data_IF_188946019573
#
_entry.id   IF_188946019573
#
_cell.length_a   1.000
_cell.length_b   1.000
_cell.length_c   1.000
_cell.angle_alpha   90.00
_cell.angle_beta   90.00
_cell.angle_gamma   90.00
#
_symmetry.space_group_name_H-M   'P 1'
#
loop_
_entity.id
_entity.type
_entity.pdbx_description
1 polymer ?
#
# COMPACT_ATOMS: atom_id res chain seq x y z
N UNK A 1 -16.41 -11.28 12.09
CA UNK A 1 -15.91 -11.32 10.65
C UNK A 1 -14.34 -10.89 10.55
N UNK A 2 -13.36 -11.59 9.98
CA UNK A 2 -12.09 -11.32 10.34
C UNK A 2 -12.12 -10.16 9.14
N UNK A 3 -12.17 -8.90 9.58
CA UNK A 3 -12.05 -7.80 8.49
C UNK A 3 -10.44 -7.86 7.76
N UNK A 4 -10.72 -7.96 6.28
CA UNK A 4 -9.15 -8.16 5.54
C UNK A 4 -9.04 -6.23 5.88
N UNK A 5 -7.48 -6.77 6.40
CA UNK A 5 -6.90 -5.25 6.35
C UNK A 5 -5.94 -4.71 5.00
N UNK A 6 -6.51 -3.87 4.57
CA UNK A 6 -6.38 -3.55 3.03
C UNK A 6 -5.21 -2.73 3.33
N UNK A 7 -3.92 -2.41 2.75
CA UNK A 7 -2.98 -1.88 3.01
C UNK A 7 -3.79 -0.82 1.97
N UNK A 8 -2.54 0.56 3.28
CA UNK A 8 -3.26 2.14 2.70
C UNK A 8 -2.73 2.35 1.60
N UNK A 9 -3.46 3.36 1.09
CA UNK A 9 -2.85 3.94 -0.45
C UNK A 9 -1.50 5.04 -0.04
N UNK A 10 -1.08 5.52 -0.68
CA UNK A 10 0.46 6.54 -0.97
C UNK A 10 -0.12 7.52 -1.61
N UNK A 11 -0.63 8.59 -1.28
CA UNK A 11 -0.90 9.66 -2.67
C UNK A 11 0.46 10.21 -2.47
N UNK A 12 0.24 10.99 -3.96
CA UNK A 12 1.31 11.93 -4.41
C UNK A 12 1.33 13.23 -3.35
N UNK A 13 2.77 13.61 -3.18
CA UNK A 13 3.00 14.59 -2.68
C UNK A 13 2.58 15.37 -3.59
N UNK A 14 3.44 15.48 -4.67
CA UNK A 14 3.12 16.07 -6.50
C UNK A 14 3.44 15.22 -7.31
N UNK A 15 2.74 15.57 -8.14
CA UNK A 15 2.71 14.64 -9.29
C UNK A 15 3.44 15.10 -10.64
N UNK A 16 4.50 13.82 -10.72
CA UNK A 16 5.85 14.29 -11.53
C UNK A 16 5.55 13.34 -13.20
N UNK A 17 4.13 12.79 -13.48
CA UNK A 17 4.02 11.77 -14.62
C UNK A 17 3.53 12.91 -15.63
N UNK A 18 3.19 12.37 -17.01
CA UNK A 18 2.39 12.99 -17.82
C UNK A 18 0.87 12.41 -17.76
N UNK A 19 0.63 13.52 -18.18
CA UNK A 19 -1.31 13.67 -18.32
C UNK A 19 -1.93 13.69 -16.78
N UNK A 20 -2.85 14.10 -16.77
CA UNK A 20 -3.66 14.39 -15.29
C UNK A 20 -4.06 13.00 -14.15
N UNK A 21 -3.43 13.41 -13.07
CA UNK A 21 -3.39 12.75 -12.11
C UNK A 21 -5.58 12.23 -12.12
N UNK A 22 -5.89 11.29 -11.52
CA UNK A 22 -7.17 10.67 -10.58
C UNK A 22 -6.84 11.72 -9.37
N UNK A 23 -7.91 12.76 -9.21
CA UNK A 23 -8.44 13.55 -8.04
C UNK A 23 -7.44 13.02 -6.27
N UNK A 24 -8.00 11.88 -6.44
CA UNK A 24 -7.90 11.19 -5.26
C UNK A 24 -6.68 10.95 -5.18
N UNK A 25 -6.17 10.62 -5.72
CA UNK A 25 -3.81 10.34 -5.60
C UNK A 25 -3.52 11.36 -5.26
N UNK A 26 -3.62 12.52 -5.26
CA UNK A 26 -2.42 13.46 -4.61
C UNK A 26 -3.44 14.72 -3.92
N UNK A 27 -2.53 14.43 -2.74
CA UNK A 27 -2.53 15.24 -1.59
C UNK A 27 -2.91 16.64 -2.11
N UNK A 28 -3.77 17.46 -1.45
CA UNK A 28 -3.95 18.90 -1.42
C UNK A 28 -2.83 19.71 -1.11
N UNK A 29 -2.81 20.91 -1.02
CA UNK A 29 -1.98 21.83 -0.38
C UNK A 29 -1.99 21.88 0.79
N UNK A 30 -2.83 22.04 1.94
CA UNK A 30 -2.92 22.26 3.17
C UNK A 30 -2.59 20.52 3.98
N UNK A 31 -3.02 19.60 3.55
CA UNK A 31 -2.39 18.58 3.42
C UNK A 31 -0.69 18.10 3.09
N UNK A 32 -0.09 18.34 2.28
CA UNK A 32 1.10 18.61 1.65
C UNK A 32 1.93 19.70 3.36
N UNK A 33 1.32 20.58 3.31
CA UNK A 33 1.89 21.65 4.75
C UNK A 33 2.09 20.68 5.95
N UNK A 34 0.53 20.28 5.87
CA UNK A 34 0.88 19.45 7.24
C UNK A 34 1.54 18.30 7.57
N UNK A 35 2.18 17.90 6.18
CA UNK A 35 3.01 16.77 6.74
C UNK A 35 4.11 17.26 6.90
N UNK A 36 4.60 18.06 5.75
CA UNK A 36 5.91 18.67 5.74
C UNK A 36 6.36 19.49 6.89
N UNK A 37 5.25 19.95 7.91
CA UNK A 37 5.81 20.53 9.27
C UNK A 37 6.34 19.38 10.01
N UNK A 38 6.04 18.29 10.06
CA UNK A 38 7.06 17.37 10.73
C UNK A 38 8.00 16.72 10.04
N UNK A 39 9.17 16.00 11.13
CA UNK A 39 10.49 15.01 10.77
C UNK A 39 9.71 14.52 9.73
N UNK A 40 10.75 13.96 8.66
CA UNK A 40 10.31 13.09 7.71
C UNK A 40 11.23 12.02 7.69
N UNK A 41 10.87 10.84 7.22
CA UNK A 41 11.49 9.69 6.65
C UNK A 41 11.39 9.19 5.31
N UNK A 42 12.70 9.32 4.51
CA UNK A 42 12.01 8.93 3.16
C UNK A 42 12.87 7.21 3.19
N UNK A 43 11.74 6.79 2.59
CA UNK A 43 12.41 5.23 1.60
C UNK A 43 12.15 4.78 0.03
N UNK A 44 12.97 4.14 0.23
CA UNK A 44 13.13 3.56 -1.05
C UNK A 44 11.79 3.31 -1.81
N UNK A 45 10.94 3.89 -2.92
CA UNK A 45 9.63 2.88 -3.08
C UNK A 45 10.03 1.76 -4.25
N UNK A 46 10.17 0.72 -3.91
CA UNK A 46 10.43 -0.39 -4.75
C UNK A 46 9.10 -0.76 -5.47
N UNK A 47 9.65 -0.86 -6.83
CA UNK A 47 8.79 -0.97 -8.07
C UNK A 47 8.67 -2.94 -8.16
N UNK A 48 7.21 -2.93 -7.28
CA UNK A 48 7.00 -4.75 -7.12
C UNK A 48 5.66 -4.77 -6.60
N UNK A 49 5.43 -5.86 -5.76
CA UNK A 49 4.05 -6.20 -5.51
C UNK A 49 3.66 -6.08 -3.73
N UNK A 50 2.36 -6.09 -3.76
CA UNK A 50 2.66 -5.47 -2.46
C UNK A 50 2.30 -6.92 -1.77
N UNK A 51 2.77 -7.25 -0.76
CA UNK A 51 2.85 -8.44 0.62
C UNK A 51 2.43 -7.78 1.72
N UNK A 52 1.85 -8.45 2.17
CA UNK A 52 1.84 -8.33 3.94
C UNK A 52 1.44 -9.65 4.57
N UNK A 53 2.19 -9.82 5.82
CA UNK A 53 1.94 -11.21 6.38
C UNK A 53 1.81 -10.85 7.68
N UNK A 54 0.73 -11.52 8.62
CA UNK A 54 0.20 -11.63 9.28
C UNK A 54 -0.10 -12.88 10.19
N UNK A 55 -0.06 -12.98 11.58
CA UNK A 55 -0.49 -14.02 12.02
C UNK A 55 -1.99 -14.09 12.87
N UNK A 56 -2.64 -15.41 12.77
CA UNK A 56 -3.72 -15.63 13.42
C UNK A 56 -3.48 -16.17 14.74
N UNK A 57 -4.81 -16.41 15.28
CA UNK A 57 -4.85 -15.94 16.71
C UNK A 57 -4.50 -17.60 17.01
N UNK A 58 -4.05 -18.61 16.11
CA UNK A 58 -4.09 -19.81 16.48
C UNK A 58 -2.65 -20.03 15.71
N UNK A 59 -1.78 -19.30 15.68
CA UNK A 59 -0.47 -19.55 15.30
C UNK A 59 -0.28 -19.35 13.81
N UNK A 60 -1.26 -19.37 12.93
CA UNK A 60 -0.73 -19.26 10.98
C UNK A 60 -0.44 -18.19 10.64
N UNK A 61 0.29 -18.46 9.69
CA UNK A 61 0.35 -17.40 9.04
C UNK A 61 -0.16 -16.98 8.06
N UNK A 62 -0.52 -16.19 7.63
CA UNK A 62 -1.20 -15.44 6.37
C UNK A 62 -0.69 -14.33 5.49
N UNK A 63 -0.30 -14.90 4.02
CA UNK A 63 0.32 -13.98 3.32
C UNK A 63 -1.12 -12.85 2.64
N UNK A 64 -1.01 -11.57 2.22
CA UNK A 64 -1.88 -10.96 1.31
C UNK A 64 -1.19 -10.17 0.20
N UNK A 65 -2.11 -10.11 -0.79
CA UNK A 65 -1.92 -9.19 -1.39
C UNK A 65 -2.41 -8.04 -0.97
N UNK A 66 -2.58 -6.74 -1.72
CA UNK A 66 -3.38 -5.33 -1.47
C UNK A 66 -4.77 -5.84 -1.23
N UNK A 67 -5.07 -6.35 -1.91
CA UNK A 67 -7.01 -6.59 -2.02
C UNK A 67 -7.52 -7.74 -1.32
N UNK A 68 -7.13 -9.02 -1.31
CA UNK A 68 -7.20 -10.63 -0.59
C UNK A 68 -6.34 -11.51 -0.15
N UNK A 69 -6.50 -11.78 0.81
CA UNK A 69 -5.81 -13.31 1.56
C UNK A 69 -5.04 -13.63 -0.06
N UNK A 70 -3.77 -14.27 0.15
CA UNK A 70 -3.00 -15.47 -1.01
C UNK A 70 -3.73 -17.07 -0.54
N UNK A 71 -4.05 -17.44 -1.63
CA UNK A 71 -4.51 -18.90 -1.09
C UNK A 71 -3.62 -20.21 -2.69
N UNK A 72 -3.28 -21.05 -1.72
CA UNK A 72 -3.11 -22.08 -2.67
C UNK A 72 -4.23 -22.18 -3.50
N UNK A 73 -3.55 -22.92 -5.11
CA UNK A 73 -1.92 -22.43 -5.37
C UNK A 73 -2.09 -21.07 -5.64
N UNK A 74 -0.66 -20.29 -5.55
CA UNK A 74 -0.50 -19.14 -5.68
C UNK A 74 -0.64 -18.51 -7.13
N UNK A 75 -0.94 -17.60 -7.64
CA UNK A 75 -1.65 -17.47 -8.86
C UNK A 75 -0.81 -15.88 -8.96
N UNK A 76 -0.51 -15.31 -10.42
CA UNK A 76 -0.34 -14.25 -10.65
C UNK A 76 1.77 -13.74 -10.24
N UNK A 77 1.79 -12.39 -9.68
CA UNK A 77 2.30 -12.23 -9.17
C UNK A 77 3.40 -13.09 -8.12
N UNK A 78 2.30 -14.04 -7.87
CA UNK A 78 2.78 -14.69 -6.60
C UNK A 78 2.93 -16.20 -7.37
N UNK A 79 2.81 -17.10 -8.22
CA UNK A 79 2.33 -18.21 -8.46
C UNK A 79 4.28 -18.73 -8.71
N UNK A 80 5.20 -18.46 -7.81
CA UNK A 80 6.56 -19.20 -8.20
C UNK A 80 6.96 -19.32 -6.77
#
# INVERSE_FOLDING_TARGET
>A
MSDFFRFPHTPHIDWLGEGMPRDDKVLNAAEVEAILAHPLRIEEKLDGANLGISMRENGELRAQNRGQYLLEPYAGQFSR
#
